data_IF_812124222597
#
_entry.id   IF_812124222597
#
_cell.length_a   1.000
_cell.length_b   1.000
_cell.length_c   1.000
_cell.angle_alpha   90.00
_cell.angle_beta   90.00
_cell.angle_gamma   90.00
#
_symmetry.space_group_name_H-M   'P 1'
#
loop_
_entity.id
_entity.type
_entity.pdbx_description
1 polymer ?
#
# COMPACT_ATOMS: atom_id res chain seq x y z
N UNK A 1 7.36 -21.07 -26.41
CA UNK A 1 6.43 -20.64 -27.05
C UNK A 1 6.63 -18.97 -27.22
N UNK A 2 6.53 -18.57 -28.06
CA UNK A 2 6.36 -17.20 -27.99
C UNK A 2 5.62 -16.88 -28.41
N UNK A 3 5.16 -15.04 -28.23
CA UNK A 3 4.71 -14.18 -28.79
C UNK A 3 2.80 -14.16 -28.62
N UNK A 4 2.97 -13.53 -27.56
CA UNK A 4 1.28 -13.27 -26.79
C UNK A 4 2.04 -11.86 -25.93
N UNK A 5 2.89 -11.25 -26.18
CA UNK A 5 2.71 -10.07 -26.24
C UNK A 5 1.77 -9.31 -26.70
N UNK A 6 0.85 -9.23 -26.76
CA UNK A 6 -0.55 -8.40 -26.64
C UNK A 6 -0.25 -7.48 -28.17
N UNK A 7 -0.70 -7.58 -29.24
CA UNK A 7 -0.45 -6.41 -30.35
C UNK A 7 -0.95 -5.27 -30.05
N UNK A 8 -1.44 -4.63 -28.78
CA UNK A 8 -1.85 -3.88 -28.76
C UNK A 8 -0.81 -2.35 -29.07
N UNK A 9 -0.93 -1.64 -29.62
CA UNK A 9 0.01 -0.84 -29.95
C UNK A 9 -0.03 0.89 -29.43
N UNK A 10 1.30 0.69 -28.47
CA UNK A 10 1.87 1.53 -27.64
C UNK A 10 1.47 3.03 -27.95
N UNK A 11 0.85 3.68 -26.60
CA UNK A 11 0.24 4.99 -27.29
C UNK A 11 0.16 5.83 -25.87
N UNK A 12 1.12 6.83 -25.95
CA UNK A 12 1.69 7.91 -24.70
C UNK A 12 0.50 8.28 -24.71
N UNK A 13 -0.86 8.97 -24.94
CA UNK A 13 -1.86 9.85 -25.24
C UNK A 13 -2.61 8.99 -24.26
N UNK A 14 -2.90 7.96 -24.20
CA UNK A 14 -3.56 7.17 -23.57
C UNK A 14 -3.37 7.36 -21.82
N UNK A 15 -2.15 7.60 -21.37
CA UNK A 15 -1.87 8.69 -19.80
C UNK A 15 -2.19 9.72 -19.69
N UNK A 16 -2.76 10.99 -20.79
CA UNK A 16 -3.18 11.80 -20.92
C UNK A 16 -4.13 12.43 -19.84
N UNK A 17 -5.23 11.20 -19.67
CA UNK A 17 -6.55 11.33 -18.72
C UNK A 17 -6.27 11.25 -16.99
N UNK A 18 -4.72 10.54 -17.13
CA UNK A 18 -4.27 10.53 -15.53
C UNK A 18 -3.23 11.60 -15.68
N UNK A 19 -2.30 12.37 -16.38
CA UNK A 19 -1.84 13.62 -16.11
C UNK A 19 -3.09 14.71 -15.91
N UNK A 20 -4.17 14.88 -16.69
CA UNK A 20 -5.14 15.73 -16.24
C UNK A 20 -5.57 15.35 -15.06
N UNK A 21 -5.89 14.58 -14.50
CA UNK A 21 -5.79 13.96 -12.55
C UNK A 21 -4.96 14.68 -12.02
N UNK A 22 -3.73 14.09 -11.80
CA UNK A 22 -2.40 14.99 -11.36
C UNK A 22 -2.23 16.23 -11.32
N UNK A 23 -2.41 16.74 -12.17
CA UNK A 23 -2.41 18.72 -12.86
C UNK A 23 -4.00 19.33 -12.04
N UNK A 24 -5.08 18.41 -12.43
CA UNK A 24 -5.71 19.36 -11.79
C UNK A 24 -5.82 18.94 -9.92
N UNK A 25 -5.94 18.11 -9.59
CA UNK A 25 -5.51 17.80 -8.03
C UNK A 25 -4.37 18.67 -7.18
N UNK A 26 -3.34 18.35 -7.64
CA UNK A 26 -1.98 18.52 -7.54
C UNK A 26 -2.15 20.19 -7.45
N UNK A 27 -2.31 21.02 -9.35
CA UNK A 27 -2.53 21.93 -8.96
C UNK A 27 -3.38 23.20 -8.95
N UNK A 28 -4.65 22.66 -7.92
CA UNK A 28 -5.43 22.95 -7.53
C UNK A 28 -4.86 23.53 -6.25
N UNK A 29 -5.08 22.08 -5.50
CA UNK A 29 -4.09 22.26 -3.99
C UNK A 29 -2.97 23.53 -3.93
N UNK A 30 -1.88 23.41 -4.88
CA UNK A 30 -0.43 24.49 -4.89
C UNK A 30 -1.46 25.77 -4.93
N UNK A 31 -2.25 25.87 -5.48
CA UNK A 31 -2.72 27.31 -6.22
C UNK A 31 -3.51 27.87 -4.86
N UNK A 32 -4.60 27.15 -4.16
CA UNK A 32 -4.98 27.26 -2.89
C UNK A 32 -4.26 27.72 -1.61
N UNK A 33 -3.11 26.63 -1.74
CA UNK A 33 -1.51 26.47 -0.73
C UNK A 33 -1.18 28.17 -0.84
N UNK A 34 -0.81 28.87 -2.10
CA UNK A 34 -0.28 29.74 -2.72
C UNK A 34 -0.66 31.15 -2.22
N UNK A 35 -2.32 30.75 -2.26
CA UNK A 35 -3.24 31.97 -1.88
C UNK A 35 -3.36 32.22 -0.15
N UNK A 36 -2.80 30.90 0.70
CA UNK A 36 -2.67 31.15 1.82
C UNK A 36 -4.44 30.59 2.57
N UNK A 37 -4.99 29.65 1.53
CA UNK A 37 -6.07 29.27 2.09
C UNK A 37 -6.24 27.89 2.99
N UNK A 38 -6.85 27.85 4.27
CA UNK A 38 -6.82 26.49 5.06
C UNK A 38 -7.07 25.73 4.25
N UNK A 39 -6.48 24.15 4.52
CA UNK A 39 -6.91 23.24 3.62
C UNK A 39 -7.12 23.21 2.35
N UNK A 40 -5.85 23.43 1.82
CA UNK A 40 -5.77 23.95 0.26
C UNK A 40 -6.39 22.66 -0.51
N UNK A 41 -5.55 21.52 -0.54
CA UNK A 41 -6.11 20.17 -0.89
C UNK A 41 -7.49 19.90 -0.86
N UNK A 42 -8.15 20.30 0.12
CA UNK A 42 -9.53 19.97 0.31
C UNK A 42 -10.57 20.68 -0.22
N UNK A 43 -9.34 21.87 -0.76
CA UNK A 43 -10.80 23.17 -1.89
C UNK A 43 -11.21 22.45 -3.37
N UNK A 44 -10.41 21.39 -3.53
CA UNK A 44 -11.06 20.63 -4.67
C UNK A 44 -10.52 19.20 -4.55
N UNK A 45 -12.08 18.70 -3.94
CA UNK A 45 -11.93 17.12 -3.88
C UNK A 45 -11.05 16.04 -4.86
N UNK A 46 -10.34 15.20 -4.26
CA UNK A 46 -9.36 14.16 -5.40
C UNK A 46 -10.68 13.53 -6.30
N UNK A 47 -11.92 13.31 -5.84
CA UNK A 47 -12.93 12.44 -6.58
C UNK A 47 -13.70 13.30 -7.64
N UNK A 48 -13.47 14.68 -7.51
CA UNK A 48 -14.28 15.95 -8.13
C UNK A 48 -12.33 15.53 -9.65
N UNK A 49 -11.42 15.71 -9.69
CA UNK A 49 -10.37 15.82 -9.93
C UNK A 49 -10.57 14.38 -10.80
N UNK A 50 -10.46 13.21 -10.25
CA UNK A 50 -10.67 11.87 -11.07
C UNK A 50 -11.94 11.80 -12.12
N UNK A 51 -12.78 12.29 -11.76
CA UNK A 51 -13.91 12.41 -12.06
C UNK A 51 -14.14 13.26 -13.72
N UNK A 52 -13.22 14.22 -13.65
CA UNK A 52 -13.11 15.04 -14.94
C UNK A 52 -12.22 14.51 -15.40
N UNK A 53 -11.04 13.66 -14.97
CA UNK A 53 -10.23 12.71 -15.91
C UNK A 53 -10.97 11.65 -16.93
N UNK A 54 -11.49 10.55 -16.14
CA UNK A 54 -12.58 9.93 -16.54
C UNK A 54 -13.49 10.77 -17.74
N UNK A 55 -14.00 11.94 -17.83
CA UNK A 55 -14.26 12.23 -18.51
C UNK A 55 -13.73 12.43 -20.11
N UNK A 56 -12.26 13.48 -19.59
CA UNK A 56 -11.45 12.96 -20.46
C UNK A 56 -10.97 11.84 -21.07
N UNK A 57 -11.09 10.69 -20.68
CA UNK A 57 -11.23 9.61 -20.87
C UNK A 57 -12.09 9.06 -22.11
N UNK A 58 -13.36 9.17 -21.78
CA UNK A 58 -13.77 8.94 -22.35
C UNK A 58 -14.17 9.80 -23.75
N UNK A 59 -14.08 11.07 -23.75
CA UNK A 59 -14.04 12.05 -25.09
C UNK A 59 -13.23 11.56 -25.79
N UNK A 60 -11.83 11.48 -25.26
CA UNK A 60 -10.27 11.17 -26.17
C UNK A 60 -10.48 9.65 -26.49
N UNK A 61 -10.41 8.53 -25.99
CA UNK A 61 -10.52 7.41 -26.31
C UNK A 61 -11.15 6.72 -27.56
N UNK A 62 -10.91 5.96 -28.26
CA UNK A 62 -12.23 5.64 -29.57
C UNK A 62 -13.36 4.64 -29.11
N UNK A 63 -14.52 4.27 -29.71
CA UNK A 63 -15.65 3.68 -29.68
C UNK A 63 -16.58 3.94 -29.18
N UNK A 64 -17.49 3.28 -29.04
CA UNK A 64 -18.70 3.35 -28.27
C UNK A 64 -18.79 3.78 -26.97
N UNK A 65 -20.05 4.45 -26.34
CA UNK A 65 -19.50 5.17 -24.82
C UNK A 65 -20.08 3.35 -24.10
N UNK A 66 -20.65 2.70 -24.36
CA UNK A 66 -21.16 1.75 -23.71
C UNK A 66 -19.64 0.70 -24.09
N UNK A 67 -19.07 0.57 -24.59
CA UNK A 67 -17.82 -0.37 -25.02
C UNK A 67 -16.94 0.60 -23.94
N UNK A 68 -16.79 1.76 -23.49
CA UNK A 68 -15.76 2.42 -23.09
C UNK A 68 -16.19 1.91 -21.62
N UNK A 69 -17.68 2.55 -21.22
CA UNK A 69 -18.39 1.74 -19.84
C UNK A 69 -17.92 0.21 -19.52
N UNK A 70 -18.20 -0.46 -20.44
CA UNK A 70 -17.94 -1.64 -20.13
C UNK A 70 -16.37 -2.20 -19.51
N UNK A 71 -15.68 -1.65 -20.52
CA UNK A 71 -14.27 -1.95 -19.81
C UNK A 71 -13.66 -0.81 -18.45
N UNK A 72 -14.30 0.49 -18.86
CA UNK A 72 -14.06 1.05 -17.23
C UNK A 72 -14.96 0.22 -16.07
N UNK A 73 -15.95 -0.36 -16.58
CA UNK A 73 -16.54 -1.26 -15.15
C UNK A 73 -15.78 -2.24 -14.94
N UNK A 74 -14.89 -3.37 -16.06
CA UNK A 74 -14.35 -4.41 -15.70
C UNK A 74 -12.55 -3.62 -14.72
N UNK A 75 -12.20 -2.26 -14.97
CA UNK A 75 -11.62 -1.95 -14.23
C UNK A 75 -12.06 -1.78 -12.44
N UNK A 76 -13.00 -1.22 -12.23
CA UNK A 76 -14.11 -0.95 -10.79
C UNK A 76 -14.82 -2.44 -10.68
N UNK A 77 -15.07 -3.08 -11.20
CA UNK A 77 -15.54 -4.75 -10.37
C UNK A 77 -13.79 -5.37 -10.71
N UNK A 78 -12.57 -5.21 -10.65
CA UNK A 78 -11.82 -5.61 -10.19
C UNK A 78 -11.78 -6.35 -8.89
N UNK A 79 -11.13 -7.59 -8.61
CA UNK A 79 -10.92 -8.46 -6.94
C UNK A 79 -10.32 -7.25 -6.04
N UNK A 80 -9.39 -6.76 -6.59
CA UNK A 80 -8.21 -6.20 -5.94
C UNK A 80 -9.30 -4.86 -5.55
N UNK A 81 -9.47 -4.09 -6.54
CA UNK A 81 -10.72 -2.92 -6.16
C UNK A 81 -11.71 -3.43 -5.29
N UNK A 82 -12.33 -4.29 -5.71
CA UNK A 82 -13.48 -4.52 -4.47
C UNK A 82 -12.80 -4.85 -3.61
N UNK A 83 -12.08 -5.80 -3.54
CA UNK A 83 -11.55 -5.88 -2.25
C UNK A 83 -11.25 -4.69 -0.73
N UNK A 84 -10.52 -3.80 -1.74
CA UNK A 84 -10.18 -2.87 -1.35
C UNK A 84 -11.22 -1.69 -0.40
N UNK A 85 -12.40 -1.46 -1.23
CA UNK A 85 -13.45 -0.91 -1.11
C UNK A 85 -14.25 -1.60 -0.01
N UNK A 86 -14.38 -2.74 0.22
CA UNK A 86 -15.36 -3.41 1.30
C UNK A 86 -13.96 -3.12 2.78
N UNK A 87 -12.79 -3.41 2.45
CA UNK A 87 -12.16 -3.03 3.27
C UNK A 87 -12.27 -1.59 4.19
N UNK A 88 -12.70 -0.43 3.35
CA UNK A 88 -12.71 0.46 3.63
C UNK A 88 -13.78 0.56 4.86
N UNK A 89 -14.87 0.43 4.24
CA UNK A 89 -16.13 0.32 4.53
C UNK A 89 -16.09 -0.42 6.46
N UNK A 90 -15.45 -1.20 5.84
CA UNK A 90 -15.50 -2.41 7.28
C UNK A 90 -14.19 -1.53 8.37
N UNK A 91 -13.38 -1.08 7.76
CA UNK A 91 -12.27 -0.23 8.51
C UNK A 91 -13.14 1.44 9.68
N UNK A 92 -13.70 1.88 8.25
CA UNK A 92 -14.08 3.05 8.75
C UNK A 92 -15.39 2.57 10.11
N UNK A 93 -16.07 1.34 9.60
CA UNK A 93 -17.75 0.60 10.75
C UNK A 93 -16.50 0.45 11.89
N UNK A 94 -15.53 -0.43 12.18
CA UNK A 94 -14.73 -0.22 13.08
C UNK A 94 -14.16 0.61 14.15
N UNK A 95 -13.45 1.80 13.42
CA UNK A 95 -12.81 2.61 13.99
C UNK A 95 -13.99 3.42 14.45
N UNK A 96 -15.48 3.90 13.52
CA UNK A 96 -17.03 4.19 14.76
C UNK A 96 -16.86 4.00 15.69
N UNK A 97 -17.54 2.50 15.46
CA UNK A 97 -18.00 1.56 16.41
C UNK A 97 -17.15 2.01 17.98
N UNK A 98 -15.59 1.41 17.52
CA UNK A 98 -15.10 1.06 18.69
C UNK A 98 -14.50 2.71 19.43
N UNK A 99 -14.25 3.91 18.56
CA UNK A 99 -14.97 5.26 19.23
C UNK A 99 -16.24 5.47 20.07
N UNK A 100 -17.41 5.29 19.74
CA UNK A 100 -18.49 5.35 20.45
C UNK A 100 -18.41 5.04 21.78
N UNK A 101 -18.24 3.54 21.66
CA UNK A 101 -17.82 2.86 22.88
C UNK A 101 -16.52 3.15 23.58
N UNK A 102 -16.39 4.08 23.53
CA UNK A 102 -14.93 4.62 24.37
C UNK A 102 -13.64 3.90 24.28
N UNK A 103 -13.19 2.88 23.25
CA UNK A 103 -12.55 1.69 23.34
C UNK A 103 -11.41 1.94 22.95
N UNK A 104 -11.63 3.52 21.65
CA UNK A 104 -10.29 4.00 21.39
C UNK A 104 -9.49 5.18 22.71
N UNK A 105 -10.04 5.47 22.96
CA UNK A 105 -9.43 6.54 24.25
C UNK A 105 -9.33 5.23 25.67
N UNK A 106 -9.60 4.44 25.89
CA UNK A 106 -9.22 3.25 26.46
C UNK A 106 -7.82 2.97 26.44
N UNK A 107 -7.55 2.76 24.75
CA UNK A 107 -6.12 2.03 24.20
C UNK A 107 -5.53 2.48 24.24
N UNK A 108 -5.85 4.28 23.59
CA UNK A 108 -4.63 5.18 24.04
C UNK A 108 -4.18 5.27 25.61
N UNK A 109 -5.36 5.70 26.37
CA UNK A 109 -4.65 5.80 27.98
C UNK A 109 -3.81 4.76 28.27
N UNK A 110 -4.24 3.22 27.79
CA UNK A 110 -3.13 1.87 28.38
C UNK A 110 -1.89 2.10 27.69
N UNK A 111 -1.75 2.78 26.44
CA UNK A 111 -0.57 2.61 25.64
C UNK A 111 0.42 3.92 26.46
N UNK A 112 -0.32 4.82 26.31
CA UNK A 112 0.56 6.25 27.47
C UNK A 112 1.03 5.89 28.81
N UNK A 113 0.26 4.95 29.77
CA UNK A 113 0.33 4.29 30.63
C UNK A 113 1.66 3.52 30.43
N UNK A 114 2.22 2.96 29.53
CA UNK A 114 3.09 1.54 29.58
C UNK A 114 4.11 2.21 28.58
N UNK A 115 3.98 3.41 27.97
CA UNK A 115 5.15 3.96 27.30
C UNK A 115 5.38 5.10 26.66
N UNK A 116 6.67 5.62 27.31
CA UNK A 116 7.03 6.97 27.55
C UNK A 116 6.54 7.89 26.10
N UNK A 117 6.09 8.93 25.71
CA UNK A 117 5.47 10.24 24.62
C UNK A 117 6.30 9.63 23.50
N UNK A 118 7.40 9.89 23.95
CA UNK A 118 8.85 10.16 22.87
C UNK A 118 9.12 8.80 22.04
N UNK A 119 8.52 7.69 22.45
CA UNK A 119 8.69 6.33 21.58
C UNK A 119 7.49 6.05 20.96
N UNK A 120 6.43 6.77 21.19
CA UNK A 120 5.02 5.99 20.54
C UNK A 120 5.32 5.78 19.26
N UNK A 121 5.87 6.90 18.86
CA UNK A 121 6.08 6.91 17.11
C UNK A 121 6.76 6.22 16.35
N UNK A 122 7.72 5.82 17.28
CA UNK A 122 8.41 4.46 16.49
C UNK A 122 7.68 3.33 17.53
N UNK A 123 7.12 2.98 18.21
CA UNK A 123 6.45 2.14 18.84
C UNK A 123 5.65 1.17 17.32
N UNK A 124 4.98 2.90 17.36
CA UNK A 124 3.17 2.42 15.99
C UNK A 124 4.12 1.97 15.14
N UNK A 125 5.29 2.06 14.57
CA UNK A 125 5.80 1.72 13.51
C UNK A 125 6.23 0.31 13.29
N UNK A 126 6.72 -0.30 14.91
CA UNK A 126 7.08 -1.88 15.03
C UNK A 126 5.79 -2.48 15.27
N UNK A 127 4.66 -1.78 15.29
CA UNK A 127 3.64 -2.66 15.80
C UNK A 127 3.08 -2.79 14.50
N UNK A 128 3.12 -2.06 13.65
CA UNK A 128 2.21 -1.91 12.10
C UNK A 128 3.32 -3.02 11.18
N UNK A 129 4.66 -2.82 11.41
CA UNK A 129 5.87 -3.45 10.81
C UNK A 129 5.54 -4.80 11.06
N UNK A 130 5.27 -5.21 12.31
CA UNK A 130 4.49 -6.83 12.41
C UNK A 130 3.48 -7.16 12.33
N UNK A 131 2.47 -6.31 12.51
CA UNK A 131 0.97 -6.63 11.95
C UNK A 131 0.98 -6.79 10.45
N UNK A 132 1.70 -5.97 9.47
CA UNK A 132 1.53 -6.34 7.88
C UNK A 132 2.47 -7.07 7.32
N UNK A 133 3.59 -8.14 8.32
CA UNK A 133 4.34 -8.75 8.20
C UNK A 133 3.34 -9.90 8.14
N UNK A 134 2.50 -9.93 9.26
CA UNK A 134 1.55 -11.45 9.58
C UNK A 134 0.53 -11.17 8.69
N UNK A 135 -0.02 -10.00 8.64
CA UNK A 135 -1.43 -10.08 7.52
C UNK A 135 -1.04 -10.54 6.25
N UNK A 136 -0.42 -9.92 5.71
CA UNK A 136 0.14 -9.73 4.65
C UNK A 136 -0.29 -8.73 3.75
N UNK A 137 -0.72 -7.32 4.58
CA UNK A 137 -1.42 -6.36 3.96
C UNK A 137 -1.05 -4.98 4.58
N UNK A 138 -0.49 -4.14 3.69
CA UNK A 138 -0.40 -2.60 4.47
C UNK A 138 -1.96 -1.94 4.73
N UNK A 139 -2.84 -1.97 3.97
CA UNK A 139 -4.13 -1.78 3.97
C UNK A 139 -5.04 -2.25 5.27
N UNK A 140 -5.12 -3.14 5.68
CA UNK A 140 -5.57 -3.79 6.68
C UNK A 140 -4.96 -3.34 8.01
N UNK A 141 -3.55 -3.22 8.05
CA UNK A 141 -2.41 -2.64 8.93
C UNK A 141 -3.21 -1.43 9.37
N UNK A 142 -3.26 -0.71 8.21
CA UNK A 142 -2.95 1.23 8.19
C UNK A 142 -4.52 0.92 8.72
N UNK A 143 -6.08 0.37 8.19
CA UNK A 143 -6.91 0.76 8.85
C UNK A 143 -7.01 0.23 10.03
N UNK A 144 -6.19 -0.79 10.25
CA UNK A 144 -6.62 -1.13 12.61
C UNK A 144 -5.70 -0.37 13.05
N UNK A 145 -4.70 0.44 12.55
CA UNK A 145 -3.51 0.84 13.33
C UNK A 145 -4.35 2.57 13.77
N UNK A 146 -4.66 3.28 12.47
CA UNK A 146 -4.29 4.76 12.51
C UNK A 146 -5.60 5.24 13.73
N UNK A 147 -6.60 5.22 13.57
CA UNK A 147 -8.18 5.63 14.86
C UNK A 147 -6.61 5.24 16.36
N UNK A 148 -6.30 4.24 16.82
CA UNK A 148 -5.48 4.27 17.98
C UNK A 148 -4.31 5.36 17.67
N UNK A 149 -3.08 5.62 16.54
CA UNK A 149 -2.35 6.17 15.97
C UNK A 149 -3.19 7.91 16.26
N UNK A 150 -3.97 8.38 15.77
CA UNK A 150 -4.45 9.41 15.89
C UNK A 150 -4.99 10.20 17.71
N UNK A 151 -5.59 9.01 18.03
CA UNK A 151 -5.55 8.96 19.81
C UNK A 151 -4.53 9.55 20.50
N UNK A 152 -3.23 8.63 20.27
CA UNK A 152 -1.96 8.55 20.64
C UNK A 152 -1.43 10.22 20.52
N UNK A 153 -1.40 10.69 19.26
CA UNK A 153 -1.03 11.74 18.17
C UNK A 153 -1.83 13.39 19.34
N UNK A 154 -2.96 12.74 19.15
CA UNK A 154 -3.76 14.09 20.13
C UNK A 154 -3.73 14.22 21.40
N UNK A 155 -3.45 12.85 22.54
CA UNK A 155 -3.38 13.07 23.38
C UNK A 155 -1.73 13.29 24.19
N UNK A 156 -1.01 12.72 22.78
CA UNK A 156 0.51 12.68 23.51
C UNK A 156 1.52 14.01 23.29
N UNK A 157 0.47 14.79 22.22
CA UNK A 157 1.46 16.48 21.49
C UNK A 157 1.92 15.59 20.70
N UNK A 158 1.73 14.99 19.72
CA UNK A 158 2.83 14.79 18.82
C UNK A 158 2.45 14.83 17.32
N UNK A 159 3.20 15.06 16.80
CA UNK A 159 2.87 15.54 15.31
C UNK A 159 1.95 14.43 14.74
N UNK A 160 0.90 14.65 14.43
CA UNK A 160 -0.28 13.86 13.51
C UNK A 160 0.35 13.14 12.08
N UNK A 161 1.23 14.02 11.46
CA UNK A 161 1.78 13.60 10.07
C UNK A 161 3.07 12.29 10.31
N UNK A 162 3.47 12.50 11.26
CA UNK A 162 4.68 11.88 11.70
C UNK A 162 4.35 10.01 12.05
N UNK A 163 3.01 10.78 13.25
CA UNK A 163 2.90 9.32 13.70
C UNK A 163 2.06 8.48 12.27
N UNK A 164 1.00 9.32 11.52
CA UNK A 164 0.76 8.63 10.13
C UNK A 164 1.72 8.06 9.78
N UNK A 165 3.00 8.59 8.84
CA UNK A 165 4.05 8.49 8.64
C UNK A 165 4.15 7.05 8.95
N UNK A 166 4.81 7.37 10.08
CA UNK A 166 5.16 5.96 11.12
C UNK A 166 4.13 4.46 10.64
N UNK A 167 2.98 4.87 10.71
CA UNK A 167 2.11 3.39 10.80
C UNK A 167 1.67 3.34 9.29
N UNK A 168 1.92 4.28 8.09
CA UNK A 168 1.92 4.12 7.37
C UNK A 168 3.40 2.99 6.55
N UNK A 169 4.51 3.78 6.85
CA UNK A 169 6.04 3.27 6.68
C UNK A 169 5.94 1.83 7.73
N UNK A 170 5.70 1.52 8.59
CA UNK A 170 5.83 0.31 9.13
C UNK A 170 4.64 -0.96 8.42
N UNK A 171 3.10 -0.24 7.95
CA UNK A 171 2.64 -1.35 7.15
C UNK A 171 3.08 -1.66 6.08
N UNK A 172 4.08 -0.64 4.87
CA UNK A 172 4.59 -1.03 4.14
C UNK A 172 5.63 -1.85 4.18
N UNK A 173 6.82 -1.95 5.13
CA UNK A 173 7.37 -2.68 5.97
C UNK A 173 7.01 -4.04 6.12
N UNK A 174 6.04 -3.49 6.42
CA UNK A 174 5.35 -5.94 6.65
C UNK A 174 4.60 -6.37 5.42
N UNK A 175 4.09 -5.30 4.57
CA UNK A 175 3.82 -5.59 3.44
C UNK A 175 4.68 -6.18 2.37
N UNK A 176 6.14 -5.30 2.12
CA UNK A 176 7.18 -5.72 1.33
C UNK A 176 7.87 -7.11 2.20
N UNK A 177 8.04 -7.14 3.37
CA UNK A 177 8.37 -8.74 3.38
C UNK A 177 7.62 -9.55 4.23
N UNK A 178 6.42 -9.46 4.03
CA UNK A 178 5.54 -10.67 4.33
C UNK A 178 5.82 -11.50 2.91
N UNK A 179 5.92 -13.13 3.20
CA UNK A 179 5.59 -14.30 2.59
C UNK A 179 4.40 -14.49 1.90
N UNK A 180 3.05 -14.04 2.32
CA UNK A 180 1.61 -13.74 2.12
C UNK A 180 0.80 -13.15 1.23
N UNK A 181 1.95 -11.81 0.94
CA UNK A 181 1.73 -11.05 0.41
C UNK A 181 1.12 -10.64 -0.96
N UNK A 182 0.35 -10.31 -1.57
CA UNK A 182 -0.21 -10.45 -3.04
C UNK A 182 0.63 -9.60 -3.86
N UNK A 183 1.26 -8.44 -3.29
CA UNK A 183 2.84 -8.49 -3.79
C UNK A 183 3.72 -9.60 -4.15
N UNK A 184 3.74 -9.78 -2.99
CA UNK A 184 5.18 -10.63 -2.91
C UNK A 184 4.84 -12.14 -3.52
N UNK A 185 3.26 -12.44 -3.86
CA UNK A 185 2.93 -13.57 -4.72
C UNK A 185 3.35 -13.42 -6.27
N UNK A 186 2.56 -11.84 -6.59
CA UNK A 186 2.91 -11.35 -8.01
C UNK A 186 4.23 -11.53 -8.66
N UNK A 187 5.28 -10.91 -7.56
CA UNK A 187 6.15 -10.72 -7.80
C UNK A 187 7.26 -11.91 -8.42
N UNK A 188 7.44 -12.67 -7.05
CA UNK A 188 7.83 -14.00 -7.15
C UNK A 188 7.10 -14.93 -8.83
N UNK A 189 6.05 -14.81 -8.66
CA UNK A 189 5.23 -16.20 -9.84
C UNK A 189 5.34 -15.24 -11.48
N UNK A 190 6.00 -13.89 -11.42
CA UNK A 190 5.89 -13.24 -13.01
C UNK A 190 7.85 -13.68 -12.62
N UNK A 191 8.55 -13.94 -11.68
CA UNK A 191 9.51 -14.17 -12.21
C UNK A 191 10.45 -15.33 -11.76
N UNK A 192 9.62 -16.50 -11.18
CA UNK A 192 9.38 -18.01 -11.66
C UNK A 192 10.24 -18.42 -10.65
N UNK A 193 10.59 -17.20 -9.26
CA UNK A 193 11.42 -17.78 -8.31
C UNK A 193 10.60 -18.06 -6.82
N UNK A 194 11.21 -18.70 -5.90
CA UNK A 194 10.67 -18.53 -4.68
C UNK A 194 10.41 -17.18 -3.78
N UNK A 195 9.15 -17.26 -3.29
CA UNK A 195 8.97 -16.70 -2.16
C UNK A 195 10.35 -16.23 -0.71
N UNK A 196 10.60 -17.38 -0.28
CA UNK A 196 11.97 -17.28 0.67
C UNK A 196 13.02 -16.68 -0.08
N UNK A 197 13.40 -16.50 -1.28
CA UNK A 197 14.50 -16.15 -2.02
C UNK A 197 14.27 -14.47 -2.13
N UNK A 198 13.17 -14.29 -2.48
CA UNK A 198 12.75 -13.00 -2.42
C UNK A 198 12.72 -12.09 -1.30
N UNK A 199 12.29 -12.87 -0.03
CA UNK A 199 12.52 -12.47 1.21
C UNK A 199 13.82 -12.18 1.70
N UNK A 200 14.63 -13.00 1.32
CA UNK A 200 16.03 -12.82 1.79
C UNK A 200 16.91 -11.69 1.64
N UNK A 201 16.68 -11.42 -0.22
CA UNK A 201 16.76 -10.25 -0.52
C UNK A 201 16.45 -8.86 -0.18
N UNK A 202 15.11 -8.87 0.01
CA UNK A 202 14.44 -8.15 0.14
C UNK A 202 14.85 -7.34 1.66
N UNK A 203 14.94 -8.31 2.59
CA UNK A 203 15.64 -8.26 4.22
C UNK A 203 16.65 -7.25 4.22
N UNK A 204 17.43 -7.61 3.24
CA UNK A 204 18.88 -7.26 3.41
C UNK A 204 18.73 -5.47 2.93
N UNK A 205 17.68 -4.98 2.22
CA UNK A 205 17.79 -3.36 2.03
C UNK A 205 16.24 -2.94 2.96
N UNK A 206 15.23 -3.86 2.85
CA UNK A 206 14.06 -3.02 4.08
C UNK A 206 14.62 -3.47 5.42
N UNK A 207 15.27 -3.85 5.92
CA UNK A 207 16.12 -3.41 7.67
C UNK A 207 17.05 -2.63 7.85
N UNK A 208 17.71 -2.28 6.93
CA UNK A 208 18.65 -1.05 6.54
C UNK A 208 17.51 0.23 7.08
N UNK A 209 16.74 0.70 6.08
CA UNK A 209 15.70 1.63 5.85
C UNK A 209 14.91 1.88 6.88
N UNK A 210 14.45 0.58 7.77
CA UNK A 210 13.73 0.29 8.85
C UNK A 210 14.18 1.06 9.83
N UNK A 211 15.72 0.24 9.97
CA UNK A 211 16.33 1.17 11.18
C UNK A 211 16.65 2.29 11.23
N UNK A 212 16.98 2.91 10.13
CA UNK A 212 16.91 4.60 10.55
C UNK A 212 15.91 5.14 10.33
N UNK A 213 14.60 4.34 9.98
CA UNK A 213 13.44 5.11 9.93
C UNK A 213 12.99 5.34 11.30
N UNK A 214 13.58 4.46 12.27
CA UNK A 214 13.55 3.96 13.61
C UNK A 214 14.02 5.06 14.71
N UNK A 215 15.51 5.06 14.35
CA UNK A 215 16.36 6.64 14.51
C UNK A 215 15.12 8.04 14.21
N UNK A 216 15.07 7.84 12.97
CA UNK A 216 14.45 9.05 12.71
C UNK A 216 13.30 9.53 13.59
N UNK A 217 12.54 8.42 13.75
CA UNK A 217 11.07 8.35 14.36
C UNK A 217 11.31 9.07 16.23
N UNK A 218 12.67 8.37 16.52
CA UNK A 218 13.04 8.88 17.91
C UNK A 218 13.57 10.06 17.96
N UNK A 219 13.71 10.69 16.96
CA UNK A 219 14.33 12.27 16.96
C UNK A 219 13.20 13.02 16.58
N UNK A 220 12.14 12.88 15.68
CA UNK A 220 11.33 13.91 15.11
C UNK A 220 9.78 13.39 15.53
N UNK A 221 9.64 12.29 16.03
CA UNK A 221 8.49 11.80 16.59
C UNK A 221 8.40 12.51 18.64
N UNK A 222 9.39 13.10 18.68
CA UNK A 222 9.17 13.32 20.06
C UNK A 222 7.60 14.01 20.09
N UNK A 223 7.29 14.74 21.47
CA UNK A 223 5.95 15.67 21.63
C UNK A 223 6.78 17.20 21.37
N UNK A 224 5.60 17.63 20.48
CA UNK A 224 6.16 19.34 20.40
C UNK A 224 5.99 19.79 21.56
N UNK A 225 5.04 19.95 22.54
CA UNK A 225 5.00 20.53 23.74
C UNK A 225 4.30 19.40 24.54
N UNK A 226 5.18 20.05 25.71
CA UNK A 226 5.40 19.20 27.51
C UNK A 226 3.63 19.13 27.67
N UNK A 227 2.76 18.73 27.05
CA UNK A 227 1.46 17.98 27.31
C UNK A 227 1.48 17.89 28.83
N UNK A 228 1.08 18.03 30.31
CA UNK A 228 0.54 17.25 30.88
C UNK A 228 -0.76 16.31 31.10
N UNK A 229 0.12 15.11 30.88
CA UNK A 229 -1.05 14.25 30.23
C UNK A 229 -1.89 14.09 31.04
N UNK A 230 -3.08 14.47 31.08
CA UNK A 230 -4.37 14.36 32.02
C UNK A 230 -4.79 13.02 32.76
N UNK A 231 -5.57 12.69 33.16
CA UNK A 231 -5.82 11.31 33.86
C UNK A 231 -5.81 10.44 32.63
N UNK A 232 -5.25 9.26 32.95
CA UNK A 232 -5.01 8.03 31.78
C UNK A 232 -5.90 6.53 32.62
N UNK A 233 -6.98 7.10 33.41
CA UNK A 233 -8.00 6.27 34.13
C UNK A 233 -8.74 5.39 32.30
N UNK A 234 -8.61 4.17 32.68
CA UNK A 234 -9.21 3.08 31.49
C UNK A 234 -10.40 1.74 32.11
N UNK A 235 -10.88 1.56 31.12
CA UNK A 235 -12.05 0.91 31.59
C UNK A 235 -10.93 -0.83 30.30
N UNK A 236 -9.92 -1.76 31.44
CA UNK A 236 -9.67 -2.51 30.23
C UNK A 236 -10.74 -3.19 29.52
N UNK A 237 -11.80 -3.57 29.49
CA UNK A 237 -12.50 -4.50 28.86
C UNK A 237 -13.06 -3.59 27.00
N UNK A 238 -12.47 -2.16 27.85
CA UNK A 238 -13.01 -1.28 26.57
C UNK A 238 -11.73 -1.43 25.15
N UNK A 239 -10.53 -2.24 25.74
CA UNK A 239 -9.65 -2.11 25.03
C UNK A 239 -9.56 -3.92 24.47
N UNK A 240 -10.37 -4.29 25.01
CA UNK A 240 -10.82 -5.64 24.11
C UNK A 240 -10.60 -5.91 23.06
N UNK A 241 -11.58 -4.94 22.62
CA UNK A 241 -11.81 -5.22 20.77
C UNK A 241 -10.75 -4.53 19.73
N UNK A 242 -9.68 -3.35 20.47
CA UNK A 242 -8.52 -3.32 19.58
C UNK A 242 -7.61 -4.90 19.79
N UNK A 243 -7.47 -5.05 21.25
CA UNK A 243 -6.43 -6.26 21.56
C UNK A 243 -6.88 -7.76 20.56
N UNK A 244 -8.26 -7.82 20.16
CA UNK A 244 -8.81 -9.09 19.96
C UNK A 244 -8.46 -8.82 18.11
N UNK A 245 -8.78 -7.54 17.46
CA UNK A 245 -8.27 -7.31 15.80
C UNK A 245 -6.59 -7.32 15.61
N UNK A 246 -5.95 -6.67 16.83
CA UNK A 246 -4.49 -7.04 16.96
C UNK A 246 -4.13 -8.47 16.60
N UNK A 247 -4.27 -8.88 17.65
CA UNK A 247 -4.13 -10.87 17.55
C UNK A 247 -4.74 -11.72 16.51
N UNK A 248 -6.01 -11.38 15.76
CA UNK A 248 -6.82 -12.00 14.93
C UNK A 248 -5.20 -11.94 13.78
N UNK A 249 -5.00 -10.03 13.45
CA UNK A 249 -4.74 -10.03 12.54
C UNK A 249 -2.63 -10.27 12.75
N UNK A 250 -2.66 -10.48 13.94
CA UNK A 250 -1.01 -11.24 14.21
C UNK A 250 -0.73 -12.93 13.77
N UNK A 251 -2.79 -13.48 14.23
CA UNK A 251 -2.49 -14.56 13.87
C UNK A 251 -2.10 -15.11 12.13
N UNK A 252 -2.32 -14.11 11.73
CA UNK A 252 -2.70 -13.81 10.17
C UNK A 252 -4.25 -14.17 9.74
N UNK A 253 -5.32 -14.09 10.77
CA UNK A 253 -6.22 -14.14 9.98
C UNK A 253 -7.11 -13.09 8.85
N UNK A 254 -7.74 -13.40 8.01
CA UNK A 254 -8.36 -12.31 6.71
C UNK A 254 -8.69 -11.39 7.42
N UNK A 255 -8.71 -10.21 7.08
CA UNK A 255 -8.72 -9.25 7.12
C UNK A 255 -10.27 -8.24 6.95
N UNK A 256 -11.46 -9.35 6.58
CA UNK A 256 -12.23 -8.86 6.32
C UNK A 256 -12.76 -9.64 7.64
N UNK A 257 -12.62 -10.90 7.92
CA UNK A 257 -12.90 -11.48 9.17
C UNK A 257 -12.72 -10.37 10.83
N UNK A 258 -11.10 -10.30 10.36
CA UNK A 258 -10.38 -9.12 12.08
C UNK A 258 -11.26 -8.01 11.91
N UNK A 259 -11.78 -7.26 10.98
CA UNK A 259 -12.32 -5.89 11.00
C UNK A 259 -14.31 -5.90 11.74
N UNK A 260 -14.63 -7.16 10.84
CA UNK A 260 -15.91 -7.82 10.92
C UNK A 260 -16.21 -8.21 12.53
N UNK A 261 -15.37 -9.30 13.00
CA UNK A 261 -15.55 -9.78 14.44
C UNK A 261 -15.30 -8.46 15.20
N UNK A 262 -13.89 -7.45 14.99
CA UNK A 262 -13.88 -6.24 16.23
C UNK A 262 -14.99 -5.02 15.93
N UNK A 263 -15.53 -4.91 15.07
CA UNK A 263 -16.88 -3.88 14.73
C UNK A 263 -18.15 -4.85 15.13
N UNK A 264 -18.16 -6.07 15.58
CA UNK A 264 -19.18 -7.14 16.34
C UNK A 264 -19.05 -6.81 17.79
N UNK A 265 -17.34 -7.38 18.28
CA UNK A 265 -16.94 -7.13 20.00
C UNK A 265 -16.95 -6.11 19.91
N UNK A 266 -16.58 -4.46 19.65
CA UNK A 266 -16.64 -3.42 19.82
C UNK A 266 -18.18 -3.21 20.04
N UNK A 267 -19.23 -3.54 19.47
CA UNK A 267 -20.95 -3.37 19.49
C UNK A 267 -21.16 -4.07 21.02
N UNK A 268 -20.51 -5.30 20.60
CA UNK A 268 -21.07 -6.04 22.31
C UNK A 268 -20.59 -5.32 23.57
N UNK A 269 -19.54 -5.02 23.53
CA UNK A 269 -18.90 -4.47 24.54
C UNK A 269 -19.52 -2.86 24.61
N UNK A 270 -19.76 -2.22 24.00
CA UNK A 270 -20.61 -0.72 23.84
C UNK A 270 -21.60 -1.09 24.51
N UNK A 271 -22.27 -2.13 23.92
CA UNK A 271 -24.21 -2.23 24.67
C UNK A 271 -23.98 -2.86 25.99
N UNK A 272 -22.76 -3.96 26.09
CA UNK A 272 -23.17 -4.43 27.57
C UNK A 272 -21.93 -3.45 28.51
N UNK A 273 -21.36 -2.87 28.12
CA UNK A 273 -21.19 -1.08 28.74
C UNK A 273 -22.27 -0.14 29.12
N UNK A 274 -23.34 -0.08 28.46
CA UNK A 274 -24.36 0.62 28.21
C UNK A 274 -23.87 2.33 27.81
N UNK A 275 -22.44 1.95 27.03
CA UNK A 275 -21.73 3.00 26.30
C UNK A 275 -22.96 3.68 25.25
N UNK A 276 -23.70 2.53 24.09
CA UNK A 276 -23.98 2.94 22.89
C UNK A 276 -25.31 1.28 23.16
N UNK A 277 -26.44 1.78 22.33
CA UNK A 277 -27.43 0.74 22.16
C UNK A 277 -27.73 0.26 20.76
N UNK A 278 -28.39 -0.74 20.75
CA UNK A 278 -28.37 -1.48 19.23
C UNK A 278 -28.46 -0.46 18.11
N UNK A 279 -29.59 0.37 18.53
CA UNK A 279 -30.01 1.28 17.07
C UNK A 279 -28.16 2.05 17.04
N UNK A 280 -27.57 2.95 18.39
CA UNK A 280 -26.78 3.31 18.01
C UNK A 280 -25.40 2.57 17.68
N UNK A 281 -25.30 1.09 18.02
CA UNK A 281 -24.49 0.31 17.32
C UNK A 281 -24.82 0.45 15.25
N UNK A 282 -26.11 0.34 15.14
CA UNK A 282 -26.35 0.30 14.07
C UNK A 282 -25.99 1.39 13.20
N UNK A 283 -25.96 2.98 13.52
CA UNK A 283 -26.17 4.30 13.42
C UNK A 283 -24.54 4.21 13.33
N UNK A 284 -23.56 3.99 14.24
CA UNK A 284 -22.15 4.09 13.91
C UNK A 284 -21.82 3.02 13.16
N UNK A 285 -22.18 2.05 12.84
CA UNK A 285 -21.53 0.98 11.81
C UNK A 285 -22.21 2.43 10.34
N UNK A 286 -23.24 2.89 10.50
CA UNK A 286 -23.33 3.30 8.81
C UNK A 286 -23.03 4.28 8.62
N UNK A 287 -22.22 5.54 10.11
CA UNK A 287 -21.78 6.55 10.26
C UNK A 287 -20.29 6.61 9.77
N UNK A 288 -19.72 5.18 10.44
CA UNK A 288 -18.52 4.27 9.58
C UNK A 288 -18.24 4.06 8.55
N UNK A 289 -19.72 3.80 7.14
CA UNK A 289 -19.50 3.31 6.46
C UNK A 289 -19.16 5.27 5.51
N UNK A 290 -19.67 6.20 5.90
CA UNK A 290 -20.13 7.21 5.50
C UNK A 290 -18.75 7.85 5.39
N UNK A 291 -18.16 7.84 6.79
CA UNK A 291 -16.81 8.68 6.64
C UNK A 291 -15.67 7.92 5.86
N UNK A 292 -16.21 6.81 4.57
CA UNK A 292 -14.65 6.27 4.17
C UNK A 292 -15.64 6.91 2.10
N UNK A 293 -16.37 7.26 2.26
CA UNK A 293 -17.13 7.56 0.92
C UNK A 293 -16.09 8.66 -0.12
N UNK A 294 -15.14 9.28 0.18
CA UNK A 294 -13.88 10.04 -0.49
C UNK A 294 -13.41 9.12 -1.32
N UNK A 295 -12.23 7.75 -0.31
CA UNK A 295 -11.23 7.11 -0.59
C UNK A 295 -12.35 6.12 -1.44
N UNK A 296 -13.80 5.68 -0.95
CA UNK A 296 -14.41 4.49 -1.83
C UNK A 296 -14.80 4.89 -3.00
N UNK A 297 -15.15 6.27 -3.69
CA UNK A 297 -15.21 6.66 -4.87
C UNK A 297 -14.19 6.85 -5.36
N UNK A 298 -12.67 7.52 -4.95
CA UNK A 298 -12.11 7.86 -5.86
C UNK A 298 -10.94 6.50 -5.94
N UNK A 299 -11.39 5.67 -5.31
CA UNK A 299 -10.58 4.02 -5.79
C UNK A 299 -11.52 3.38 -6.67
N UNK A 300 -12.55 3.20 -7.09
CA UNK A 300 -13.66 2.71 -7.82
C UNK A 300 -13.40 3.84 -9.29
N UNK A 301 -13.02 5.04 -9.30
CA UNK A 301 -13.00 5.69 -10.27
C UNK A 301 -11.67 5.84 -10.67
N UNK A 302 -10.52 5.28 -9.97
CA UNK A 302 -8.94 4.96 -10.52
C UNK A 302 -9.07 2.97 -10.82
N UNK A 303 -9.93 2.36 -10.28
CA UNK A 303 -9.53 1.33 -11.21
C UNK A 303 -9.95 1.65 -12.78
N UNK A 304 -11.35 1.37 -12.66
CA UNK A 304 -11.85 1.98 -13.86
C UNK A 304 -10.91 2.74 -15.14
N UNK A 305 -10.30 3.49 -14.26
CA UNK A 305 -9.66 4.52 -15.48
C UNK A 305 -8.13 3.87 -15.74
N UNK A 306 -7.63 2.89 -14.70
CA UNK A 306 -6.47 2.19 -15.38
C UNK A 306 -6.88 1.10 -16.43
N UNK A 307 -8.12 0.42 -15.98
CA UNK A 307 -8.32 -0.30 -17.52
C UNK A 307 -8.16 0.44 -18.60
N UNK A 308 -9.16 1.40 -18.30
CA UNK A 308 -9.74 2.43 -19.48
C UNK A 308 -7.94 2.90 -20.52
N UNK A 309 -7.02 3.35 -19.79
CA UNK A 309 -5.51 3.47 -19.95
C UNK A 309 -4.90 1.86 -20.44
N UNK A 310 -4.93 1.25 -19.87
CA UNK A 310 -4.38 -0.33 -19.91
C UNK A 310 -4.68 -0.75 -21.70
N UNK A 311 -6.43 -0.55 -21.69
CA UNK A 311 -6.89 -1.20 -23.24
C UNK A 311 -6.53 -0.14 -24.38
N UNK A 312 -5.64 0.94 -24.28
CA UNK A 312 -5.69 2.18 -25.30
C UNK A 312 -3.99 2.19 -25.12
N UNK A 313 -3.07 0.98 -24.71
CA UNK A 313 -1.71 0.98 -24.71
C UNK A 313 -1.45 1.76 -24.35
N UNK A 314 -1.45 2.44 -23.07
CA UNK A 314 -0.99 3.61 -22.30
C UNK A 314 0.16 2.58 -21.30
N UNK A 315 0.10 2.13 -20.83
CA UNK A 315 1.10 0.94 -20.22
C UNK A 315 2.21 0.10 -21.22
N UNK A 316 1.44 0.07 -22.20
CA UNK A 316 2.63 -1.07 -23.33
C UNK A 316 3.61 0.55 -23.49
N UNK A 317 3.24 1.66 -23.55
CA UNK A 317 4.10 2.69 -24.46
C UNK A 317 5.04 3.14 -22.83
N UNK A 318 4.65 2.57 -22.19
CA UNK A 318 5.55 3.32 -20.66
C UNK A 318 6.69 1.88 -20.60
N UNK A 319 6.22 0.38 -20.97
CA UNK A 319 7.13 -0.10 -21.19
C UNK A 319 8.45 -0.40 -22.13
N UNK A 320 7.61 0.40 -23.28
CA UNK A 320 8.97 0.44 -24.64
C UNK A 320 8.83 1.52 -24.58
N UNK A 321 9.33 2.75 -23.75
CA UNK A 321 10.00 3.69 -23.45
C UNK A 321 11.26 3.27 -22.78
N UNK A 322 11.12 2.48 -21.54
CA UNK A 322 12.08 1.88 -20.80
C UNK A 322 12.90 1.42 -21.07
N UNK A 323 12.33 0.26 -21.90
CA UNK A 323 13.14 -0.94 -23.00
C UNK A 323 14.37 -0.44 -23.51
N UNK A 324 14.42 0.64 -24.20
CA UNK A 324 15.05 1.74 -24.88
C UNK A 324 16.39 1.99 -24.19
N UNK A 325 16.21 2.24 -22.81
CA UNK A 325 17.39 3.05 -21.95
C UNK A 325 18.25 1.63 -21.43
N UNK A 326 17.77 0.65 -21.68
CA UNK A 326 18.54 -0.64 -20.90
C UNK A 326 19.49 -0.81 -21.68
N UNK A 327 21.17 -0.99 -21.30
CA UNK A 327 22.26 -1.07 -22.17
C UNK A 327 22.71 -2.43 -21.16
N UNK A 328 22.52 -3.02 -20.01
CA UNK A 328 23.37 -3.60 -19.43
C UNK A 328 22.48 -3.64 -17.51
N UNK A 329 23.17 -4.62 -16.95
CA UNK A 329 22.65 -5.29 -15.90
C UNK A 329 22.20 -4.42 -14.77
N UNK A 330 23.07 -3.01 -14.73
CA UNK A 330 22.76 -2.27 -13.85
C UNK A 330 21.82 -1.32 -13.96
N UNK A 331 21.73 -0.97 -15.52
CA UNK A 331 20.39 -0.12 -16.33
C UNK A 331 19.40 -1.01 -16.28
N UNK A 332 19.51 -2.04 -16.76
CA UNK A 332 18.29 -3.10 -16.55
C UNK A 332 17.45 -3.15 -15.00
N UNK A 333 18.23 -3.42 -13.96
CA UNK A 333 17.37 -3.09 -12.38
C UNK A 333 16.68 -1.88 -12.70
N UNK A 334 17.82 -0.46 -12.60
CA UNK A 334 17.12 1.01 -12.92
C UNK A 334 15.90 0.78 -13.34
N UNK A 335 16.15 -0.05 -14.89
CA UNK A 335 14.92 0.18 -15.83
C UNK A 335 13.59 -0.51 -15.06
N UNK A 336 13.42 -2.04 -14.81
CA UNK A 336 12.34 -2.87 -13.61
C UNK A 336 11.98 -1.90 -12.73
N UNK A 337 12.88 -1.16 -12.13
CA UNK A 337 12.64 -0.62 -10.86
C UNK A 337 11.98 0.94 -11.28
N UNK A 338 12.17 1.37 -12.11
CA UNK A 338 11.51 2.70 -12.71
C UNK A 338 9.84 2.02 -13.20
N UNK A 339 10.42 0.86 -14.60
CA UNK A 339 9.28 0.67 -14.82
C UNK A 339 7.54 -0.10 -13.95
N UNK A 340 7.75 -0.51 -13.08
CA UNK A 340 7.07 -1.16 -11.93
C UNK A 340 6.30 0.06 -11.02
N UNK A 341 7.50 1.27 -11.09
CA UNK A 341 6.71 2.61 -10.07
C UNK A 341 5.77 3.42 -10.78
N UNK A 342 6.43 3.64 -12.60
CA UNK A 342 5.26 3.81 -13.67
C UNK A 342 4.08 3.61 -13.53
N UNK A 343 4.07 1.94 -13.53
CA UNK A 343 2.86 1.43 -13.65
C UNK A 343 2.18 1.24 -12.17
N UNK A 344 2.62 1.55 -11.31
CA UNK A 344 1.93 2.24 -10.25
C UNK A 344 1.14 3.32 -10.30
N UNK A 345 2.40 4.44 -10.39
CA UNK A 345 1.57 5.83 -10.66
C UNK A 345 0.51 5.98 -11.62
N UNK A 346 0.31 4.71 -12.85
CA UNK A 346 -0.64 4.62 -13.51
C UNK A 346 -2.25 3.77 -12.93
N UNK A 347 -1.61 3.01 -12.20
CA UNK A 347 -2.62 1.96 -11.76
C UNK A 347 -3.33 2.49 -10.55
N UNK A 348 -2.64 3.04 -9.58
CA UNK A 348 -2.24 3.22 -8.05
C UNK A 348 -2.73 1.65 -7.77
N UNK A 349 -2.41 1.11 -7.94
CA UNK A 349 -2.19 -0.79 -7.10
C UNK A 349 -1.32 -1.19 -7.38
N UNK A 350 -0.12 -1.61 -6.01
CA UNK A 350 1.00 -2.12 -6.61
C UNK A 350 0.69 -3.63 -7.39
N UNK A 351 -0.02 -4.48 -6.69
CA UNK A 351 -0.32 -5.67 -6.97
C UNK A 351 -0.58 -5.84 -8.53
N UNK A 352 -1.32 -4.91 -9.04
CA UNK A 352 -1.48 -4.64 -10.84
C UNK A 352 -0.58 -4.05 -11.00
N UNK A 353 -0.01 -2.89 -10.67
CA UNK A 353 1.79 -3.01 -11.29
C UNK A 353 2.59 -4.17 -11.39
N UNK A 354 2.96 -4.56 -10.19
CA UNK A 354 3.75 -5.64 -10.46
C UNK A 354 3.24 -6.79 -11.77
N UNK A 355 2.24 -7.12 -11.44
CA UNK A 355 1.27 -8.07 -12.93
C UNK A 355 1.82 -7.55 -14.20
N UNK A 356 1.65 -6.28 -14.63
CA UNK A 356 1.37 -5.74 -15.58
C UNK A 356 3.17 -5.67 -15.85
N UNK A 357 4.22 -4.91 -14.91
CA UNK A 357 5.45 -4.79 -15.22
C UNK A 357 6.01 -6.57 -15.74
N UNK A 358 5.63 -7.15 -14.78
CA UNK A 358 5.97 -8.56 -14.27
C UNK A 358 6.99 -9.30 -15.55
N UNK A 359 5.79 -9.67 -16.72
CA UNK A 359 6.49 -10.54 -18.08
C UNK A 359 7.61 -9.62 -18.60
N UNK A 360 7.65 -8.20 -18.72
CA UNK A 360 8.57 -7.54 -19.15
C UNK A 360 9.55 -6.87 -18.16
N UNK A 361 9.56 -7.14 -16.87
CA UNK A 361 10.90 -7.63 -16.14
C UNK A 361 11.49 -8.38 -16.45
N UNK A 362 10.86 -10.17 -16.81
CA UNK A 362 11.56 -10.95 -16.85
C UNK A 362 12.03 -11.03 -18.14
N UNK A 363 11.51 -10.81 -19.30
CA UNK A 363 12.15 -10.63 -20.38
C UNK A 363 13.78 -10.30 -19.96
N UNK A 364 13.51 -8.61 -19.69
CA UNK A 364 14.54 -7.90 -19.24
C UNK A 364 15.88 -8.25 -18.28
N UNK A 365 15.07 -9.36 -17.32
CA UNK A 365 15.76 -10.53 -16.58
C UNK A 365 16.63 -11.01 -17.91
N UNK A 366 15.94 -12.15 -18.17
CA UNK A 366 16.48 -12.75 -19.03
C UNK A 366 17.83 -11.87 -20.16
N UNK A 367 16.99 -11.17 -20.65
CA UNK A 367 18.26 -10.58 -21.88
C UNK A 367 19.52 -9.88 -21.29
N UNK A 368 19.47 -9.35 -19.73
CA UNK A 368 20.50 -8.33 -19.51
C UNK A 368 21.05 -9.59 -18.14
N UNK A 369 20.76 -10.85 -18.13
CA UNK A 369 21.62 -11.68 -16.87
C UNK A 369 21.08 -11.07 -15.48
N UNK A 370 19.71 -10.32 -15.21
CA UNK A 370 19.56 -9.63 -13.79
C UNK A 370 18.84 -11.57 -13.35
N UNK A 371 19.26 -11.94 -11.61
CA UNK A 371 18.78 -12.41 -11.27
C UNK A 371 17.12 -12.43 -10.93
N UNK A 372 16.58 -13.43 -11.51
CA UNK A 372 14.93 -13.35 -11.49
C UNK A 372 14.58 -13.25 -9.59
N UNK A 373 14.93 -13.71 -8.62
CA UNK A 373 15.24 -12.72 -7.11
C UNK A 373 15.15 -11.49 -7.14
N UNK A 374 16.91 -10.94 -7.68
CA UNK A 374 16.76 -9.41 -7.48
C UNK A 374 15.20 -8.46 -8.46
N UNK A 375 15.30 -9.35 -9.38
CA UNK A 375 14.14 -8.59 -10.25
C UNK A 375 12.54 -8.34 -9.40
N UNK A 376 12.42 -10.20 -8.88
CA UNK A 376 11.17 -9.61 -7.96
C UNK A 376 11.55 -8.66 -6.18
N UNK A 377 12.12 -8.70 -6.18
CA UNK A 377 13.17 -8.04 -5.07
C UNK A 377 12.60 -6.22 -5.80
N UNK A 378 13.28 -6.07 -7.11
CA UNK A 378 12.88 -4.90 -7.60
C UNK A 378 11.62 -4.49 -7.65
N UNK A 379 10.85 -5.48 -8.16
CA UNK A 379 9.09 -5.36 -8.64
C UNK A 379 8.23 -5.12 -7.20
N UNK A 380 8.55 -5.73 -6.23
CA UNK A 380 7.86 -5.42 -4.98
C UNK A 380 8.70 -4.66 -4.08
N UNK A 381 9.51 -4.17 -3.87
CA UNK A 381 10.24 -3.18 -2.86
C UNK A 381 9.76 -1.64 -4.03
N UNK A 382 9.89 -1.22 -5.26
CA UNK A 382 9.76 -0.31 -5.60
C UNK A 382 8.11 0.53 -5.54
N UNK A 383 7.46 -0.88 -6.32
CA UNK A 383 5.59 -0.79 -6.22
C UNK A 383 5.80 0.06 -4.76
N UNK A 384 5.81 -1.49 -3.27
CA UNK A 384 5.62 -0.51 -2.44
C UNK A 384 6.27 0.84 -1.56
N UNK A 385 7.36 1.41 -2.28
CA UNK A 385 7.56 2.48 -2.42
C UNK A 385 6.59 3.67 -2.97
N UNK A 386 6.39 3.43 -4.23
CA UNK A 386 5.24 4.45 -5.07
C UNK A 386 4.05 4.32 -4.32
N UNK A 387 3.55 3.06 -4.23
CA UNK A 387 2.21 2.93 -3.76
C UNK A 387 1.65 3.69 -2.02
N UNK A 388 3.05 3.79 -1.65
CA UNK A 388 3.31 4.44 -0.04
C UNK A 388 3.36 5.99 -0.24
N UNK A 389 3.72 6.48 -1.80
CA UNK A 389 4.14 7.82 -1.79
C UNK A 389 3.22 8.78 -2.25
N UNK A 390 2.27 7.90 -3.27
CA UNK A 390 1.39 8.48 -4.28
C UNK A 390 -0.02 8.71 -3.76
N UNK A 391 0.03 9.96 -3.37
CA UNK A 391 -1.25 10.95 -2.95
C UNK A 391 -2.22 10.41 -2.83
N UNK A 392 -2.70 9.88 -3.96
CA UNK A 392 -3.89 9.10 -4.43
C UNK A 392 -3.96 7.76 -4.30
N UNK A 393 -3.03 7.07 -3.90
CA UNK A 393 -2.71 5.95 -3.76
C UNK A 393 -3.43 5.52 -2.25
N UNK A 394 -3.74 4.20 -2.26
CA UNK A 394 -5.06 3.91 -1.38
C UNK A 394 -4.57 4.14 0.03
N UNK A 395 -3.04 3.82 0.73
CA UNK A 395 -2.69 3.92 1.78
C UNK A 395 -2.72 5.08 2.14
N UNK A 396 -2.03 6.07 1.75
CA UNK A 396 -2.09 7.53 1.89
C UNK A 396 -3.64 7.87 2.31
N UNK A 397 -4.61 7.85 1.52
CA UNK A 397 -5.87 7.92 1.30
C UNK A 397 -6.59 7.35 2.50
N UNK A 398 -7.10 6.36 2.94
CA UNK A 398 -7.26 5.71 3.86
C UNK A 398 -6.69 5.84 5.45
N UNK A 399 -5.72 6.26 5.42
CA UNK A 399 -4.52 6.76 6.58
C UNK A 399 -5.36 8.22 6.97
N UNK A 400 -5.53 8.90 6.24
CA UNK A 400 -5.88 10.43 5.69
C UNK A 400 -7.04 10.98 6.28
N UNK A 401 -7.88 9.74 5.50
CA UNK A 401 -9.89 9.59 5.81
C UNK A 401 -9.99 9.27 6.99
N UNK A 402 -9.35 8.21 7.40
CA UNK A 402 -9.70 7.51 9.04
C UNK A 402 -9.07 8.52 9.95
N UNK A 403 -7.68 9.23 9.78
CA UNK A 403 -7.71 10.02 10.43
C UNK A 403 -8.63 11.56 10.64
N UNK A 404 -8.93 11.48 9.52
CA UNK A 404 -10.17 13.02 9.60
C UNK A 404 -12.00 12.21 10.18
N UNK A 405 -11.73 10.89 10.32
CA UNK A 405 -13.11 10.66 10.91
C UNK A 405 -12.52 10.24 11.92
N UNK A 406 -11.89 10.42 12.96
CA UNK A 406 -11.73 9.81 13.89
C UNK A 406 -10.86 11.47 15.20
N UNK A 407 -10.16 12.11 14.15
CA UNK A 407 -9.82 13.41 15.04
C UNK A 407 -10.67 14.17 15.95
N UNK A 408 -10.49 14.68 16.85
CA UNK A 408 -12.04 15.29 18.03
C UNK A 408 -11.20 16.63 18.08
N UNK A 409 -10.24 17.06 17.48
CA UNK A 409 -9.60 18.64 17.21
C UNK A 409 -10.36 19.22 16.09
N UNK A 410 -10.89 18.80 14.88
CA UNK A 410 -11.09 19.42 14.09
C UNK A 410 -10.48 19.76 13.06
N UNK A 411 -9.22 18.83 13.28
CA UNK A 411 -8.06 19.40 12.41
C UNK A 411 -8.14 18.09 10.95
N UNK A 412 -7.80 18.75 10.14
CA UNK A 412 -8.20 17.52 8.76
C UNK A 412 -6.81 17.78 8.25
N UNK A 413 -6.36 16.30 7.69
CA UNK A 413 -5.24 15.96 7.16
C UNK A 413 -5.41 15.65 5.98
N UNK A 414 -4.53 16.16 4.64
CA UNK A 414 -5.01 15.45 3.45
C UNK A 414 -3.85 14.24 2.99
N UNK A 415 -3.88 13.73 2.15
CA UNK A 415 -2.83 12.29 2.03
C UNK A 415 -1.43 13.11 1.36
N UNK A 416 -1.40 14.50 0.70
CA UNK A 416 -0.49 15.08 0.03
C UNK A 416 0.51 16.10 1.55
N UNK A 417 -0.60 16.13 2.98
CA UNK A 417 0.48 16.88 4.03
C UNK A 417 0.87 15.66 4.60
N UNK A 418 1.06 13.98 4.54
CA UNK A 418 1.75 13.29 5.24
C UNK A 418 2.83 12.98 4.32
N UNK A 419 3.16 12.74 3.23
CA UNK A 419 4.12 12.53 2.18
C UNK A 419 5.41 12.74 2.51
N UNK A 420 5.72 14.22 3.61
CA UNK A 420 7.18 14.49 4.01
C UNK A 420 7.46 14.00 5.49
N UNK A 421 6.74 12.83 6.10
CA UNK A 421 6.81 12.18 6.90
C UNK A 421 6.92 10.49 6.74
N UNK A 422 6.76 10.03 5.26
CA UNK A 422 6.83 8.61 4.57
C UNK A 422 8.20 8.38 5.09
N UNK A 423 9.22 8.04 6.12
CA UNK A 423 10.52 8.26 5.94
C UNK A 423 11.06 6.30 5.31
N UNK A 424 10.37 5.60 5.99
CA UNK A 424 10.34 4.22 5.37
C UNK A 424 10.31 4.39 3.89
N UNK A 425 9.65 4.70 3.83
CA UNK A 425 9.17 5.01 2.08
C UNK A 425 10.43 5.62 1.45
N UNK A 426 10.79 6.81 1.75
CA UNK A 426 12.19 7.25 1.44
C UNK A 426 13.36 6.64 1.32
N UNK A 427 13.44 6.16 2.25
CA UNK A 427 15.04 5.37 2.85
C UNK A 427 14.69 4.03 2.23
N UNK A 428 13.83 3.13 2.05
CA UNK A 428 13.46 1.70 1.24
C UNK A 428 14.14 2.47 -0.41
N UNK A 429 13.32 3.78 -0.79
CA UNK A 429 13.79 3.95 -2.05
C UNK A 429 15.01 4.47 -2.50
N UNK A 430 15.53 4.75 -1.64
CA UNK A 430 17.39 5.23 -1.05
C UNK A 430 18.21 3.91 -1.13
N UNK A 431 17.67 3.21 0.11
CA UNK A 431 18.43 1.76 -0.02
C UNK A 431 18.15 1.01 -1.24
N UNK A 432 17.10 1.09 -1.76
CA UNK A 432 16.66 0.17 -3.30
C UNK A 432 17.94 0.26 -4.20
N UNK A 433 17.59 1.71 -4.54
CA UNK A 433 18.57 2.49 -5.70
C UNK A 433 20.64 2.03 -4.88
N UNK A 434 20.38 2.23 -3.97
CA UNK A 434 21.74 2.15 -3.60
C UNK A 434 22.33 0.16 -4.10
N UNK A 435 21.44 -0.30 -3.71
CA UNK A 435 21.82 -1.80 -3.72
C UNK A 435 21.92 -2.13 -4.94
N UNK A 436 21.23 -1.63 -6.02
CA UNK A 436 21.67 -1.87 -7.51
C UNK A 436 22.99 -1.43 -7.49
N UNK A 437 23.86 -0.43 -7.29
CA UNK A 437 24.98 -0.34 -7.52
C UNK A 437 26.41 -0.61 -6.66
N UNK A 438 25.66 -0.89 -5.20
CA UNK A 438 26.42 -1.48 -4.28
C UNK A 438 25.76 -2.37 -3.85
N UNK A 439 26.26 -4.13 -4.54
CA UNK A 439 25.52 -5.15 -4.51
C UNK A 439 25.39 -5.91 -3.11
N UNK A 440 25.38 -4.86 -1.92
CA UNK A 440 25.05 -5.61 -0.37
C UNK A 440 24.00 -6.82 -0.30
N UNK A 441 22.80 -6.40 -1.45
CA UNK A 441 21.77 -7.49 -0.77
C UNK A 441 21.50 -8.65 -2.10
N UNK A 442 22.84 -8.49 -2.39
CA UNK A 442 23.02 -9.80 -3.76
C UNK A 442 23.23 -11.20 -2.74
N UNK A 443 23.88 -11.18 -1.39
CA UNK A 443 24.47 -12.59 -0.89
C UNK A 443 23.82 -13.70 -1.32
N UNK A 444 22.71 -14.20 -0.94
CA UNK A 444 21.80 -15.37 -1.75
C UNK A 444 21.95 -15.59 -3.52
N UNK A 445 21.96 -14.65 -4.40
CA UNK A 445 22.28 -14.48 -5.64
C UNK A 445 23.26 -15.07 -6.27
N UNK A 446 24.68 -14.53 -5.30
CA UNK A 446 26.14 -14.64 -5.25
C UNK A 446 26.17 -16.33 -4.80
N UNK A 447 25.63 -16.62 -3.32
CA UNK A 447 25.94 -17.93 -2.78
C UNK A 447 25.39 -19.17 -4.01
N UNK A 448 24.37 -19.26 -4.77
CA UNK A 448 23.86 -20.01 -5.44
C UNK A 448 23.29 -19.00 -6.74
N UNK A 449 23.90 -19.07 -7.84
CA UNK A 449 23.96 -18.14 -8.67
C UNK A 449 22.46 -18.87 -9.79
N UNK A 450 22.17 -18.22 -10.00
CA UNK A 450 20.81 -18.70 -11.31
C UNK A 450 21.33 -18.97 -12.61
N UNK A 451 20.78 -20.51 -12.67
CA UNK A 451 20.90 -21.26 -13.78
C UNK A 451 19.82 -21.02 -15.15
N UNK A 452 20.30 -19.92 -16.22
CA UNK A 452 19.63 -19.63 -17.27
C UNK A 452 19.22 -20.47 -18.27
N UNK A 453 19.83 -22.04 -18.25
CA UNK A 453 19.51 -22.61 -19.00
C UNK A 453 18.08 -23.68 -18.37
N UNK A 454 17.83 -23.78 -17.43
CA UNK A 454 17.55 -24.31 -16.52
C UNK A 454 15.94 -23.80 -15.59
N UNK A 455 16.18 -22.12 -16.08
CA UNK A 455 15.77 -21.18 -15.43
C UNK A 455 15.33 -21.37 -13.94
N UNK A 456 16.12 -21.53 -13.40
CA UNK A 456 16.29 -22.09 -11.44
C UNK A 456 17.24 -21.67 -10.54
N UNK A 457 17.51 -21.53 -9.88
CA UNK A 457 18.94 -21.57 -9.34
C UNK A 457 19.30 -23.00 -8.94
N UNK A 458 20.72 -22.79 -9.07
CA UNK A 458 21.56 -23.90 -9.27
C UNK A 458 21.52 -24.58 -8.14
N UNK A 459 21.40 -24.49 -6.92
CA UNK A 459 20.65 -25.93 -5.75
C UNK A 459 19.57 -26.72 -6.35
N UNK A 460 18.88 -26.18 -7.12
CA UNK A 460 17.52 -26.45 -7.63
C UNK A 460 17.66 -27.34 -9.24
N UNK A 461 18.62 -26.70 -9.77
CA UNK A 461 18.78 -27.43 -11.28
C UNK A 461 19.13 -29.19 -11.15
N UNK A 462 19.16 -29.72 -10.51
CA UNK A 462 18.54 -31.42 -10.54
C UNK A 462 17.39 -31.88 -10.50
N UNK A 463 16.90 -31.30 -9.75
CA UNK A 463 15.18 -31.47 -9.56
C UNK A 463 14.14 -30.71 -10.49
N UNK A 464 14.45 -29.63 -11.32
CA UNK A 464 14.08 -29.39 -12.40
C UNK A 464 14.14 -29.97 -13.60
N UNK A 465 15.49 -30.75 -13.48
CA UNK A 465 16.31 -31.39 -14.50
C UNK A 465 15.23 -32.74 -14.61
N UNK A 466 15.14 -33.43 -13.39
CA UNK A 466 14.27 -34.64 -13.02
C UNK A 466 13.30 -34.36 -13.65
N UNK A 467 12.00 -33.15 -13.11
CA UNK A 467 10.89 -32.95 -13.34
C UNK A 467 10.27 -32.91 -14.96
N UNK A 468 11.56 -32.33 -15.87
CA UNK A 468 11.39 -31.80 -17.51
C UNK A 468 11.42 -33.59 -17.70
N UNK A 469 12.18 -34.34 -17.17
CA UNK A 469 12.35 -35.65 -18.02
C UNK A 469 11.39 -36.32 -17.36
N UNK A 470 10.66 -36.23 -16.59
CA UNK A 470 9.31 -37.23 -16.11
C UNK A 470 8.28 -36.46 -17.04
N UNK A 471 8.15 -34.94 -17.48
CA UNK A 471 6.80 -34.52 -18.44
C UNK A 471 7.25 -35.18 -19.53
N UNK A 472 8.68 -35.07 -20.70
CA UNK A 472 9.11 -35.67 -21.54
C UNK A 472 8.48 -37.25 -21.56
N UNK A 473 8.48 -37.46 -20.69
CA UNK A 473 8.28 -39.38 -21.03
C UNK A 473 6.75 -38.98 -20.77
N UNK A 474 6.04 -38.50 -20.17
CA UNK A 474 4.47 -38.72 -20.11
C UNK A 474 4.22 -38.25 -21.43
N UNK A 475 4.48 -37.02 -21.60
CA UNK A 475 3.96 -36.93 -23.50
C UNK A 475 4.61 -37.88 -24.21
N UNK A 476 5.22 -38.80 -24.15
CA UNK A 476 5.87 -39.49 -24.98
C UNK A 476 4.54 -41.43 -24.94
N UNK A 477 3.79 -41.29 -23.54
CA UNK A 477 2.79 -42.14 -23.53
C UNK A 477 1.29 -41.76 -24.13
#
# INVERSE_FOLDING_TARGET
MGNTLNNKKANGLALLPFLVFIVVYMGAGLVYQSKGVDMAFYQFPSVTAMFLAVLVAFIMFKGSINEKFDTFAKGAANVDVLTMLIIYILAGAFATVAAEMGGRDATVNLGLSLVPVQFLAAGLFVIAAFMGTATGTSMGTISAITPIAVGVAEKGGLNMMVVLGAVIGGAMFGDNLSMISDTTIAATRSQHCEMRDKFRVNFLTALPAALVTIVVLLIVGRPETVTEIGDLSYSFIKVIPYLLVLILALVGMNVFLVLTIGTFAAGIVGIATGAINLAGFAQAVYNGFCGMNEVFFLTLLCGGMSELIAKNGGIEWIIQKLGKVMKGNKSAQVGIAAMVSLCDCATANNTVAIIVAGDMAREVSHEYKVDPRRTASLLDMFSCVFQGIIPYGAQLLVASSLCNATVTNGTTISAANILGSLWYCWFLAAFGILSIFIPFADGICRKDPWNWEYDCAESNVAAKKALLEKEAAEAQQ
#
